data_IF_930295179095
#
_entry.id   IF_930295179095
#
_cell.length_a   1.000
_cell.length_b   1.000
_cell.length_c   1.000
_cell.angle_alpha   90.00
_cell.angle_beta   90.00
_cell.angle_gamma   90.00
#
_symmetry.space_group_name_H-M   'P 1'
#
loop_
_entity.id
_entity.type
_entity.pdbx_description
1 polymer ?
#
# COMPACT_ATOMS: atom_id res chain seq x y z
N UNK A 1 -27.77 -13.99 5.68
CA UNK A 1 -27.29 -12.87 5.99
C UNK A 1 -28.13 -12.17 7.23
N UNK A 2 -27.30 -12.16 8.58
CA UNK A 2 -27.85 -11.53 9.34
C UNK A 2 -27.28 -9.76 8.72
N UNK A 3 -27.91 -9.00 9.12
CA UNK A 3 -27.09 -7.37 9.01
C UNK A 3 -26.76 -7.35 10.48
N UNK A 4 -25.32 -7.93 10.51
CA UNK A 4 -24.11 -7.48 11.89
C UNK A 4 -23.43 -6.17 10.54
N UNK A 5 -23.48 -5.13 11.49
CA UNK A 5 -22.35 -4.19 11.05
C UNK A 5 -20.96 -5.07 11.17
N UNK A 6 -20.80 -5.23 9.68
CA UNK A 6 -19.26 -5.08 8.80
C UNK A 6 -18.89 -3.84 8.76
N UNK A 7 -17.81 -3.27 9.47
CA UNK A 7 -17.10 -2.30 8.74
C UNK A 7 -16.90 -2.54 7.63
N UNK A 8 -17.21 -1.54 6.48
CA UNK A 8 -16.40 -1.59 4.97
C UNK A 8 -15.85 -2.72 4.46
N UNK A 9 -16.18 -3.21 4.32
CA UNK A 9 -15.94 -4.60 3.18
C UNK A 9 -14.79 -4.08 1.42
N UNK A 10 -14.08 -3.83 2.14
CA UNK A 10 -13.08 -3.49 0.72
C UNK A 10 -12.76 -4.51 -0.32
N UNK A 11 -13.37 -5.46 -1.17
CA UNK A 11 -13.00 -6.29 -1.99
C UNK A 11 -11.91 -5.32 -3.22
N UNK A 12 -10.35 -6.06 -3.06
CA UNK A 12 -9.45 -5.67 -3.69
C UNK A 12 -7.88 -5.97 -2.74
N UNK A 13 -7.45 -7.22 -2.63
CA UNK A 13 -6.34 -7.01 -1.47
C UNK A 13 -5.63 -8.36 -2.57
N UNK A 14 -4.34 -8.17 -2.59
CA UNK A 14 -3.35 -9.06 -3.03
C UNK A 14 -3.22 -10.04 -3.07
N UNK A 15 -2.91 -11.24 -3.88
CA UNK A 15 -3.14 -12.89 -3.22
C UNK A 15 -3.16 -13.47 -1.79
N UNK A 16 -2.26 -12.67 -1.19
CA UNK A 16 -2.15 -13.27 0.23
C UNK A 16 -2.96 -12.85 0.92
N UNK A 17 -3.87 -11.66 0.74
CA UNK A 17 -4.92 -10.66 1.98
C UNK A 17 -5.93 -12.07 1.66
N UNK A 18 -6.38 -11.98 0.57
CA UNK A 18 -7.23 -13.07 -0.19
C UNK A 18 -7.50 -14.55 0.86
N UNK A 19 -6.31 -15.07 0.70
CA UNK A 19 -5.45 -16.02 2.31
C UNK A 19 -5.84 -16.00 3.42
N UNK A 20 -5.52 -14.61 3.91
CA UNK A 20 -5.47 -14.81 5.36
C UNK A 20 -6.95 -14.21 5.62
N UNK A 21 -7.83 -13.00 4.96
CA UNK A 21 -9.11 -13.30 4.95
C UNK A 21 -9.68 -14.33 5.00
N UNK A 22 -9.83 -15.09 4.17
CA UNK A 22 -10.34 -16.41 3.85
C UNK A 22 -10.30 -17.58 5.26
N UNK A 23 -8.67 -17.57 5.86
CA UNK A 23 -8.46 -18.00 6.95
C UNK A 23 -9.59 -17.98 8.34
N UNK A 24 -9.27 -16.40 8.06
CA UNK A 24 -10.53 -15.73 9.13
C UNK A 24 -11.83 -15.76 8.91
N UNK A 25 -12.21 -16.90 7.94
CA UNK A 25 -13.39 -16.74 7.68
C UNK A 25 -13.74 -18.24 7.23
N UNK A 26 -12.95 -19.02 7.71
CA UNK A 26 -12.74 -20.64 7.53
C UNK A 26 -14.17 -21.61 8.12
N UNK A 27 -14.75 -20.90 8.64
CA UNK A 27 -16.32 -21.30 9.43
C UNK A 27 -17.15 -21.10 8.11
N UNK A 28 -17.00 -20.15 7.36
CA UNK A 28 -17.70 -19.88 6.07
C UNK A 28 -17.80 -20.07 5.05
N UNK A 29 -15.92 -20.55 4.77
CA UNK A 29 -15.42 -20.80 3.60
C UNK A 29 -14.98 -22.39 3.38
N UNK A 30 -14.90 -23.31 2.48
CA UNK A 30 -14.31 -24.41 1.90
C UNK A 30 -13.35 -24.53 1.79
N UNK A 31 -12.16 -25.52 2.15
CA UNK A 31 -10.65 -25.38 1.77
C UNK A 31 -9.99 -24.11 2.05
N UNK A 32 -9.94 -23.83 3.39
CA UNK A 32 -9.24 -22.42 3.74
C UNK A 32 -7.66 -22.89 3.86
N UNK A 33 -6.86 -24.23 4.45
CA UNK A 33 -5.39 -24.47 4.68
C UNK A 33 -5.04 -24.45 3.44
N UNK A 34 -5.35 -25.22 2.27
CA UNK A 34 -4.39 -25.44 0.73
C UNK A 34 -4.80 -24.08 -0.60
N UNK A 35 -5.26 -23.24 0.43
CA UNK A 35 -5.43 -21.74 -0.96
C UNK A 35 -4.59 -21.14 -1.20
N UNK A 36 -3.67 -21.50 -2.68
CA UNK A 36 -2.99 -20.66 -3.15
C UNK A 36 -4.13 -19.65 -3.95
N UNK A 37 -3.90 -18.21 -3.95
CA UNK A 37 -4.78 -17.46 -5.25
C UNK A 37 -3.87 -17.79 -6.47
N UNK A 38 -5.11 -17.58 -7.15
CA UNK A 38 -5.60 -17.71 -8.40
C UNK A 38 -5.39 -16.89 -9.11
N UNK A 39 -4.21 -15.91 -9.50
CA UNK A 39 -3.92 -14.42 -10.31
C UNK A 39 -4.75 -14.46 -11.25
N UNK A 40 -5.52 -15.49 -12.17
CA UNK A 40 -5.81 -15.45 -13.55
C UNK A 40 -7.40 -15.05 -13.09
N UNK A 41 -8.72 -15.33 -12.00
CA UNK A 41 -9.28 -15.27 -11.52
C UNK A 41 -9.17 -13.59 -10.78
N UNK A 42 -8.31 -13.63 -9.91
CA UNK A 42 -8.40 -12.28 -9.51
C UNK A 42 -8.48 -11.05 -10.45
N UNK A 43 -7.38 -11.25 -11.82
CA UNK A 43 -7.25 -10.37 -12.94
C UNK A 43 -8.82 -10.43 -13.40
N UNK A 44 -9.39 -11.81 -13.67
CA UNK A 44 -10.85 -11.83 -14.28
C UNK A 44 -11.77 -10.66 -13.54
N UNK A 45 -12.16 -11.06 -12.20
CA UNK A 45 -12.70 -10.15 -11.58
C UNK A 45 -12.80 -8.75 -11.73
N UNK A 46 -11.59 -8.07 -11.19
CA UNK A 46 -10.86 -6.75 -11.43
C UNK A 46 -11.30 -6.12 -12.98
N UNK A 47 -11.19 -6.72 -13.90
CA UNK A 47 -11.79 -6.65 -15.32
C UNK A 47 -13.45 -6.42 -15.45
N UNK A 48 -14.40 -7.28 -14.82
CA UNK A 48 -15.42 -7.34 -14.48
C UNK A 48 -15.60 -6.17 -13.77
N UNK A 49 -15.46 -6.03 -12.70
CA UNK A 49 -15.66 -4.51 -12.11
C UNK A 49 -15.23 -3.20 -12.31
N UNK A 50 -14.17 -3.11 -13.32
CA UNK A 50 -13.94 -2.23 -14.25
C UNK A 50 -14.96 -1.94 -15.02
N UNK A 51 -15.35 -3.00 -15.75
CA UNK A 51 -16.39 -2.49 -16.85
C UNK A 51 -17.77 -2.60 -16.00
N UNK A 52 -17.89 -2.90 -14.83
CA UNK A 52 -19.38 -2.87 -14.22
C UNK A 52 -19.63 -1.11 -13.79
N UNK A 53 -18.65 -0.85 -13.55
CA UNK A 53 -18.27 1.23 -12.97
C UNK A 53 -18.58 2.05 -14.22
N UNK A 54 -18.75 1.51 -15.54
CA UNK A 54 -18.80 2.17 -16.69
C UNK A 54 -20.64 3.01 -16.52
N UNK A 55 -20.28 4.05 -17.02
CA UNK A 55 -19.31 5.17 -17.68
C UNK A 55 -17.88 5.85 -16.95
N UNK A 56 -18.09 5.44 -15.88
CA UNK A 56 -16.88 5.72 -14.75
C UNK A 56 -15.58 5.29 -15.56
N UNK A 57 -14.59 5.77 -14.90
CA UNK A 57 -13.08 5.26 -15.53
C UNK A 57 -13.17 4.08 -14.45
N UNK A 58 -12.26 2.78 -14.75
CA UNK A 58 -11.68 2.07 -13.77
C UNK A 58 -10.94 2.44 -12.84
N UNK A 59 -10.64 1.86 -12.01
CA UNK A 59 -9.34 2.24 -11.17
C UNK A 59 -7.90 2.45 -11.78
N UNK A 60 -7.27 3.94 -11.17
CA UNK A 60 -5.68 4.19 -12.38
C UNK A 60 -5.01 3.23 -12.35
N UNK A 61 -4.74 2.28 -11.32
CA UNK A 61 -3.90 0.94 -11.22
C UNK A 61 -4.62 -0.16 -12.69
N UNK A 62 -5.51 -0.30 -12.57
CA UNK A 62 -5.82 -1.24 -13.64
C UNK A 62 -5.83 -0.53 -14.92
N UNK A 63 -6.09 0.71 -15.06
CA UNK A 63 -5.95 1.49 -16.49
C UNK A 63 -5.94 0.60 -18.06
N UNK A 64 -4.50 0.05 -17.69
CA UNK A 64 -3.48 -0.67 -18.71
C UNK A 64 -3.53 -1.87 -18.47
N UNK A 65 -4.31 -2.63 -17.46
CA UNK A 65 -3.42 -3.95 -17.26
C UNK A 65 -5.33 -4.83 -17.38
N UNK A 66 -6.23 -4.01 -18.15
CA UNK A 66 -7.42 -4.78 -18.31
C UNK A 66 -7.66 -5.92 -19.23
N UNK A 67 -7.95 -7.75 -18.59
CA UNK A 67 -8.89 -7.58 -20.24
C UNK A 67 -9.61 -7.72 -20.92
N UNK A 68 -9.83 -8.21 -22.23
CA UNK A 68 -11.22 -8.18 -22.56
C UNK A 68 -12.32 -8.92 -22.07
N UNK A 69 -13.42 -8.05 -21.24
CA UNK A 69 -14.50 -8.63 -21.00
C UNK A 69 -15.03 -10.04 -21.39
N UNK A 70 -15.18 -10.28 -23.04
CA UNK A 70 -15.29 -12.08 -23.39
C UNK A 70 -14.38 -12.65 -22.21
N UNK A 71 -13.26 -12.48 -22.36
CA UNK A 71 -12.01 -13.15 -21.55
C UNK A 71 -11.87 -13.07 -20.19
N UNK A 72 -12.45 -12.43 -19.21
CA UNK A 72 -12.69 -12.24 -17.99
C UNK A 72 -13.87 -13.01 -17.77
N UNK A 73 -15.03 -13.21 -18.55
CA UNK A 73 -16.17 -14.01 -18.71
C UNK A 73 -16.04 -15.18 -18.61
N UNK A 74 -15.14 -15.80 -19.15
CA UNK A 74 -14.43 -16.76 -19.88
C UNK A 74 -13.68 -17.50 -18.84
N UNK A 75 -12.99 -16.63 -17.79
CA UNK A 75 -12.17 -16.96 -16.72
C UNK A 75 -12.98 -17.02 -15.44
N UNK A 76 -13.84 -16.45 -15.06
CA UNK A 76 -14.38 -16.41 -13.91
C UNK A 76 -15.62 -17.81 -14.18
N UNK A 77 -15.93 -17.77 -15.50
CA UNK A 77 -16.65 -18.93 -15.22
C UNK A 77 -16.10 -20.49 -15.19
N UNK A 78 -14.98 -19.99 -16.00
CA UNK A 78 -14.41 -21.17 -15.49
C UNK A 78 -13.94 -21.81 -14.40
N UNK A 79 -13.41 -20.58 -13.52
CA UNK A 79 -13.05 -20.99 -11.90
C UNK A 79 -13.98 -21.20 -11.01
N UNK A 80 -15.63 -20.93 -11.62
CA UNK A 80 -16.66 -21.23 -10.86
C UNK A 80 -17.51 -22.75 -10.69
N UNK A 81 -16.85 -22.97 -12.38
CA UNK A 81 -17.30 -24.47 -12.09
C UNK A 81 -16.30 -25.85 -11.66
N UNK A 82 -15.22 -25.17 -10.98
CA UNK A 82 -14.52 -26.18 -10.74
C UNK A 82 -15.28 -26.78 -9.34
N UNK A 83 -16.25 -26.29 -9.03
CA UNK A 83 -17.20 -26.55 -7.80
C UNK A 83 -18.12 -26.69 -8.22
N UNK A 84 -19.06 -28.01 -8.33
CA UNK A 84 -20.13 -27.97 -8.59
C UNK A 84 -21.82 -27.07 -6.74
N UNK A 85 -22.34 -26.93 -7.77
CA UNK A 85 -23.82 -26.07 -6.36
C UNK A 85 -24.85 -26.91 -6.85
N UNK A 86 -25.53 -27.10 -5.72
CA UNK A 86 -26.75 -27.32 -5.56
C UNK A 86 -27.37 -25.93 -5.60
N UNK A 87 -29.12 -26.15 -5.62
CA UNK A 87 -30.13 -25.22 -4.87
C UNK A 87 -30.82 -25.21 -3.96
N UNK A 88 -30.34 -24.43 -3.01
CA UNK A 88 -31.25 -24.68 -1.58
C UNK A 88 -32.36 -23.46 -1.12
N UNK A 89 -33.48 -24.08 -1.33
CA UNK A 89 -34.75 -23.23 -1.20
C UNK A 89 -34.07 -22.51 0.99
N UNK A 90 -34.00 -21.39 1.16
CA UNK A 90 -34.05 -21.03 2.15
C UNK A 90 -35.71 -19.98 2.24
N UNK A 91 -36.39 -20.49 3.14
CA UNK A 91 -37.30 -19.81 3.13
C UNK A 91 -37.04 -19.23 5.19
N UNK A 92 -37.06 -18.23 5.03
CA UNK A 92 -37.27 -17.53 6.70
C UNK A 92 -38.94 -17.60 7.16
N UNK A 93 -39.14 -17.06 8.27
CA UNK A 93 -40.50 -17.20 8.86
C UNK A 93 -41.95 -16.21 8.53
N UNK A 94 -40.60 -14.50 8.08
CA UNK A 94 -40.62 -13.43 7.72
C UNK A 94 -40.04 -12.96 6.27
N UNK A 95 -40.01 -13.69 5.40
CA UNK A 95 -39.65 -13.17 4.31
C UNK A 95 -39.56 -14.04 3.18
N UNK A 96 -39.60 -13.81 2.17
CA UNK A 96 -39.63 -14.10 0.34
C UNK A 96 -38.98 -15.18 0.31
N UNK A 97 -39.30 -16.32 -0.24
CA UNK A 97 -38.22 -17.29 -0.61
C UNK A 97 -37.30 -16.97 -1.16
N UNK A 98 -35.97 -17.62 -0.88
CA UNK A 98 -35.09 -16.93 -1.66
C UNK A 98 -34.16 -18.75 -2.30
N UNK A 99 -34.26 -18.73 -3.24
CA UNK A 99 -32.68 -19.62 -3.89
C UNK A 99 -31.56 -19.26 -3.96
N UNK A 100 -30.48 -20.07 -3.01
CA UNK A 100 -29.24 -19.57 -2.34
C UNK A 100 -28.42 -20.92 -3.86
N UNK A 101 -27.77 -21.17 -3.87
CA UNK A 101 -26.70 -21.85 -4.52
C UNK A 101 -25.60 -21.86 -3.57
N UNK A 102 -25.39 -23.55 -2.66
CA UNK A 102 -24.34 -24.02 -1.90
C UNK A 102 -23.27 -25.45 -2.80
N UNK A 103 -22.04 -24.59 -2.38
CA UNK A 103 -21.51 -25.80 -2.55
C UNK A 103 -22.03 -27.28 -2.30
N UNK A 104 -21.42 -28.32 -3.19
CA UNK A 104 -21.17 -29.79 -2.84
C UNK A 104 -19.91 -29.82 -1.66
N UNK A 105 -20.35 -30.53 -0.39
CA UNK A 105 -19.33 -30.26 0.24
C UNK A 105 -17.87 -31.47 -0.04
N UNK A 106 -17.87 -32.69 -0.66
CA UNK A 106 -17.08 -33.07 -1.32
C UNK A 106 -15.97 -32.44 -2.21
N UNK A 107 -16.77 -31.58 -2.63
CA UNK A 107 -16.11 -30.89 -4.12
C UNK A 107 -14.80 -29.38 -3.30
N UNK A 108 -15.19 -28.84 -2.38
CA UNK A 108 -14.58 -27.72 -2.16
C UNK A 108 -13.12 -27.35 -2.46
N UNK A 109 -13.51 -26.48 -3.51
CA UNK A 109 -12.44 -25.30 -4.05
C UNK A 109 -12.62 -23.87 -3.76
N UNK A 110 -11.82 -23.40 -2.73
CA UNK A 110 -12.34 -21.72 -2.38
C UNK A 110 -12.10 -21.47 -3.43
N UNK A 111 -11.33 -20.81 -4.49
CA UNK A 111 -11.49 -20.11 -5.80
C UNK A 111 -12.75 -20.07 -6.40
N UNK A 112 -13.14 -21.59 -6.90
CA UNK A 112 -14.23 -21.84 -7.36
C UNK A 112 -15.54 -20.80 -6.33
N UNK A 113 -15.48 -21.23 -5.22
CA UNK A 113 -16.68 -20.39 -4.13
C UNK A 113 -16.67 -18.67 -4.48
N UNK A 114 -15.15 -18.41 -3.89
CA UNK A 114 -15.25 -17.24 -4.52
C UNK A 114 -15.52 -16.27 -5.53
N UNK A 115 -14.78 -17.23 -6.97
CA UNK A 115 -15.23 -16.56 -8.33
C UNK A 115 -17.22 -16.82 -8.51
N UNK A 116 -17.70 -17.75 -7.74
CA UNK A 116 -19.47 -18.34 -7.48
C UNK A 116 -20.28 -16.80 -6.45
N UNK A 117 -19.84 -16.31 -5.95
CA UNK A 117 -19.62 -14.88 -4.75
C UNK A 117 -19.43 -13.82 -5.78
N UNK A 118 -18.35 -14.18 -6.98
CA UNK A 118 -18.18 -12.98 -7.17
C UNK A 118 -18.89 -12.51 -8.55
N UNK A 119 -19.89 -14.11 -9.42
CA UNK A 119 -20.66 -14.15 -10.33
C UNK A 119 -21.89 -13.33 -9.48
N UNK A 120 -22.40 -13.81 -8.00
CA UNK A 120 -23.95 -13.41 -7.31
C UNK A 120 -23.70 -11.75 -6.81
N UNK A 121 -22.28 -11.53 -7.02
CA UNK A 121 -22.11 -10.17 -6.56
C UNK A 121 -22.36 -9.40 -7.68
N UNK A 122 -21.99 -9.65 -9.10
CA UNK A 122 -22.20 -8.93 -10.33
C UNK A 122 -23.37 -8.86 -10.51
N UNK A 123 -23.97 -10.27 -10.59
CA UNK A 123 -25.63 -10.20 -10.96
C UNK A 123 -26.65 -9.56 -9.84
N UNK A 124 -26.05 -9.34 -8.93
CA UNK A 124 -27.01 -8.82 -7.60
C UNK A 124 -27.21 -7.69 -7.30
N UNK A 125 -27.72 -6.52 -6.70
CA UNK A 125 -28.30 -5.61 -6.13
C UNK A 125 -26.78 -4.32 -6.24
N UNK A 126 -26.26 -5.71 -5.22
CA UNK A 126 -25.00 -4.72 -4.28
C UNK A 126 -23.98 -4.75 -5.74
N UNK A 127 -24.02 -4.69 -7.23
CA UNK A 127 -23.58 -3.98 -7.86
C UNK A 127 -23.57 -2.37 -8.15
N UNK A 128 -24.91 -1.94 -8.13
CA UNK A 128 -24.94 -0.56 -8.31
C UNK A 128 -23.95 0.47 -7.33
N UNK A 129 -24.49 0.35 -6.17
CA UNK A 129 -23.17 1.32 -5.03
C UNK A 129 -21.47 0.69 -5.70
N UNK A 130 -21.48 0.17 -6.49
CA UNK A 130 -19.73 -0.79 -6.95
C UNK A 130 -18.93 1.09 -7.43
N UNK A 131 -17.89 1.84 -6.83
CA UNK A 131 -17.22 2.40 -7.21
C UNK A 131 -15.75 2.32 -7.69
N UNK A 132 -15.07 2.69 -8.82
CA UNK A 132 -13.27 2.65 -8.36
C UNK A 132 -12.98 3.77 -7.84
N UNK A 133 -11.80 3.50 -7.10
CA UNK A 133 -11.12 4.57 -6.33
C UNK A 133 -10.18 5.25 -7.07
N UNK A 134 -10.23 6.36 -7.08
CA UNK A 134 -9.48 6.97 -8.51
C UNK A 134 -8.35 7.91 -7.57
N UNK A 135 -8.20 7.48 -6.35
CA UNK A 135 -6.54 8.17 -5.85
C UNK A 135 -5.62 7.72 -6.41
N UNK A 136 -4.49 8.17 -6.60
CA UNK A 136 -3.48 8.13 -7.21
C UNK A 136 -2.64 6.48 -6.69
N UNK A 137 -2.54 5.66 -7.87
CA UNK A 137 -2.01 4.11 -7.12
C UNK A 137 -2.89 3.49 -6.50
N UNK A 138 -3.88 3.60 -6.18
CA UNK A 138 -5.37 2.66 -6.09
C UNK A 138 -5.59 1.97 -6.40
N UNK A 139 -6.16 0.79 -5.99
CA UNK A 139 -6.14 -0.44 -7.00
C UNK A 139 -7.58 -0.74 -6.60
N UNK A 140 -8.43 -0.18 -5.93
CA UNK A 140 -9.44 -0.93 -4.98
C UNK A 140 -10.27 -0.12 -5.54
N UNK A 141 -11.27 -1.18 -5.71
CA UNK A 141 -13.48 -1.08 -5.83
C UNK A 141 -13.70 -0.88 -4.38
N UNK A 142 -14.98 -0.44 -4.18
CA UNK A 142 -15.27 -0.45 -2.92
C UNK A 142 -17.08 0.01 -3.14
N UNK A 143 -18.18 -0.27 -2.38
CA UNK A 143 -19.42 -0.18 -2.52
C UNK A 143 -19.52 1.28 -1.94
N UNK A 144 -20.38 2.22 -2.55
CA UNK A 144 -21.03 3.38 -1.79
C UNK A 144 -21.82 3.56 -0.93
N UNK A 145 -21.52 3.90 0.63
CA UNK A 145 -22.23 3.96 1.65
C UNK A 145 -22.68 5.22 1.85
N UNK A 146 -22.14 6.42 1.43
CA UNK A 146 -22.80 7.40 1.81
C UNK A 146 -22.54 8.22 0.20
N UNK A 147 -23.71 8.96 0.13
CA UNK A 147 -23.72 9.72 -1.30
C UNK A 147 -22.58 10.77 -1.15
N UNK A 148 -21.78 11.16 -0.60
CA UNK A 148 -20.57 12.17 -0.57
C UNK A 148 -19.15 11.17 -0.38
N UNK A 149 -19.80 9.80 -0.81
CA UNK A 149 -18.04 9.42 -1.02
C UNK A 149 -17.43 8.81 -2.04
N UNK A 150 -16.26 9.76 -2.08
CA UNK A 150 -15.37 9.33 -3.74
C UNK A 150 -14.61 8.64 -3.59
N UNK A 151 -14.02 8.41 -2.19
CA UNK A 151 -12.85 7.63 -2.41
C UNK A 151 -13.10 6.22 -1.45
N UNK A 152 -12.35 5.08 -1.43
CA UNK A 152 -12.68 4.01 -0.74
C UNK A 152 -12.25 4.14 0.82
N UNK A 153 -11.87 5.11 1.26
CA UNK A 153 -11.44 5.56 2.61
C UNK A 153 -10.63 7.03 2.24
N UNK A 154 -10.75 7.57 3.43
CA UNK A 154 -10.34 9.41 3.33
C UNK A 154 -8.76 9.19 3.63
N UNK A 155 -7.91 8.50 3.54
CA UNK A 155 -6.37 8.08 3.49
C UNK A 155 -6.36 8.19 1.57
N UNK A 156 -7.06 7.96 0.83
CA UNK A 156 -7.53 8.06 -0.58
C UNK A 156 -7.43 9.70 -0.90
N UNK A 157 -8.04 10.24 -0.11
CA UNK A 157 -8.84 11.75 -0.51
C UNK A 157 -7.67 12.47 -0.06
N UNK A 158 -6.98 12.51 1.02
CA UNK A 158 -5.80 13.45 1.51
C UNK A 158 -4.41 13.22 0.11
N UNK A 159 -4.54 11.49 -0.10
CA UNK A 159 -3.61 11.42 -1.23
C UNK A 159 -4.14 12.24 -2.90
N UNK A 160 -5.33 12.27 -3.38
CA UNK A 160 -5.57 12.50 -4.17
C UNK A 160 -5.87 14.58 -3.97
N UNK A 161 -6.03 14.77 -2.83
CA UNK A 161 -5.67 16.09 -2.80
C UNK A 161 -4.03 17.15 -2.38
N UNK A 162 -3.54 16.01 -2.00
CA UNK A 162 -2.24 16.53 -2.23
C UNK A 162 -1.68 16.34 -4.07
N UNK A 163 -1.86 15.17 -3.67
CA UNK A 163 -1.25 15.16 -5.61
C UNK A 163 -2.09 16.35 -6.86
N UNK A 164 -2.90 16.78 -6.29
CA UNK A 164 -3.76 18.20 -7.05
C UNK A 164 -3.12 19.53 -6.59
N UNK A 165 -2.38 19.24 -5.40
CA UNK A 165 -1.40 20.56 -4.94
C UNK A 165 -0.38 20.66 -5.68
N UNK A 166 0.10 19.54 -5.64
CA UNK A 166 1.65 19.72 -6.42
C UNK A 166 1.42 19.55 -7.96
N UNK A 167 0.45 19.10 -8.96
CA UNK A 167 0.19 19.43 -9.88
C UNK A 167 0.10 20.84 -10.11
N UNK A 168 -0.62 21.63 -9.08
CA UNK A 168 -0.89 23.20 -9.21
C UNK A 168 0.20 23.94 -9.15
N UNK A 169 0.96 23.27 -8.49
CA UNK A 169 2.64 24.09 -8.13
C UNK A 169 3.25 23.88 -9.23
N UNK A 170 3.58 22.56 -9.59
CA UNK A 170 3.55 22.16 -11.20
C UNK A 170 3.25 23.17 -12.16
N UNK A 171 2.29 23.40 -12.44
CA UNK A 171 1.71 24.27 -13.57
C UNK A 171 2.05 25.77 -13.38
N UNK A 172 2.15 26.72 -11.96
CA UNK A 172 2.99 27.71 -11.59
C UNK A 172 4.64 27.76 -12.04
N UNK A 173 4.94 26.54 -11.66
CA UNK A 173 6.58 26.58 -11.80
C UNK A 173 6.82 26.29 -13.36
N UNK A 174 6.08 25.82 -13.93
CA UNK A 174 6.50 25.05 -15.72
C UNK A 174 6.30 26.53 -15.96
N UNK A 175 4.95 27.19 -15.79
CA UNK A 175 4.32 28.89 -16.29
C UNK A 175 5.74 29.96 -16.09
N UNK A 176 6.38 29.61 -14.75
CA UNK A 176 7.61 30.28 -14.52
C UNK A 176 8.80 29.98 -15.09
N UNK A 177 9.07 28.89 -14.81
CA UNK A 177 10.74 28.31 -15.98
C UNK A 177 10.62 28.61 -17.50
N UNK A 178 8.90 28.48 -18.40
CA UNK A 178 9.41 28.87 -19.72
C UNK A 178 9.46 30.01 -19.68
N UNK A 179 8.63 31.09 -18.79
CA UNK A 179 9.17 32.57 -18.81
C UNK A 179 10.85 32.86 -18.26
N UNK A 180 11.54 32.02 -17.84
CA UNK A 180 12.72 32.09 -17.73
C UNK A 180 13.84 31.68 -18.56
N UNK A 181 13.18 30.44 -19.72
CA UNK A 181 14.00 30.25 -20.28
C UNK A 181 14.50 31.19 -21.58
N UNK A 182 13.63 32.09 -21.55
CA UNK A 182 13.73 33.09 -22.50
C UNK A 182 14.93 33.85 -22.46
N UNK A 183 15.56 33.78 -20.85
CA UNK A 183 16.21 34.97 -20.34
C UNK A 183 17.02 34.21 -19.79
N UNK A 184 18.31 33.39 -20.32
CA UNK A 184 19.73 33.29 -20.34
C UNK A 184 20.26 32.30 -19.21
N UNK A 185 21.65 31.45 -19.63
CA UNK A 185 21.82 30.53 -18.77
C UNK A 185 23.11 30.55 -18.10
N UNK A 186 22.86 29.40 -17.04
CA UNK A 186 24.41 29.74 -15.87
C UNK A 186 25.05 28.60 -15.85
N UNK A 187 26.41 27.92 -15.81
CA UNK A 187 27.26 26.97 -15.79
C UNK A 187 27.44 27.25 -13.97
N UNK A 188 27.38 26.37 -13.13
CA UNK A 188 28.43 25.95 -11.96
C UNK A 188 29.43 24.86 -11.99
N UNK A 189 30.62 25.32 -11.55
CA UNK A 189 31.81 24.38 -11.40
C UNK A 189 31.93 23.92 -9.58
N UNK A 190 32.49 22.70 -9.56
CA UNK A 190 32.55 21.85 -8.38
C UNK A 190 33.91 22.16 -7.36
N UNK A 191 33.71 22.02 -6.42
CA UNK A 191 35.30 21.99 -5.14
C UNK A 191 34.72 20.55 -4.45
N UNK A 192 35.91 20.04 -3.87
CA UNK A 192 36.19 18.44 -3.21
C UNK A 192 36.10 18.79 -1.30
N UNK A 193 36.12 17.81 -0.99
CA UNK A 193 36.43 16.83 0.22
C UNK A 193 36.62 17.56 1.21
N UNK A 194 35.69 17.06 2.80
CA UNK A 194 36.66 15.65 3.52
C UNK A 194 36.21 14.71 4.65
N UNK A 195 36.10 13.81 4.56
CA UNK A 195 35.58 12.75 5.88
C UNK A 195 36.38 12.82 7.24
N UNK A 196 35.23 12.75 8.38
CA UNK A 196 36.03 12.43 9.19
C UNK A 196 35.00 11.42 10.59
N UNK A 197 35.53 10.44 10.92
CA UNK A 197 35.01 8.71 11.84
C UNK A 197 35.13 9.27 13.44
N UNK A 198 34.43 8.45 14.06
CA UNK A 198 34.54 7.77 15.05
C UNK A 198 33.78 7.47 15.52
N UNK A 199 33.56 5.92 15.82
CA UNK A 199 33.05 5.14 17.36
C UNK A 199 31.93 5.46 18.24
N UNK A 200 30.92 4.69 18.60
CA UNK A 200 31.14 3.08 18.81
C UNK A 200 30.78 2.14 20.05
N UNK A 201 29.42 1.90 20.23
CA UNK A 201 29.36 1.25 21.49
C UNK A 201 28.46 -0.19 21.47
N UNK A 202 28.77 -1.70 21.33
CA UNK A 202 28.41 -2.91 21.68
C UNK A 202 27.26 -3.13 22.24
N UNK A 203 26.04 -4.12 22.11
CA UNK A 203 25.44 -4.92 20.97
C UNK A 203 24.31 -5.32 21.15
N UNK A 204 23.46 -4.72 20.55
CA UNK A 204 22.52 -5.66 20.02
C UNK A 204 22.96 -5.60 18.57
N UNK A 205 22.55 -7.07 18.18
CA UNK A 205 22.91 -7.02 16.61
C UNK A 205 22.27 -5.90 15.24
N UNK A 206 22.97 -5.03 14.95
CA UNK A 206 22.95 -4.15 14.03
C UNK A 206 21.59 -4.29 13.00
N UNK A 207 20.74 -4.03 13.13
CA UNK A 207 19.47 -4.36 12.56
C UNK A 207 19.71 -3.92 10.93
N UNK A 208 20.47 -3.51 10.75
CA UNK A 208 20.39 -3.28 8.71
C UNK A 208 21.65 -4.78 8.61
N UNK A 209 22.45 -5.09 9.18
CA UNK A 209 22.69 -6.07 8.99
C UNK A 209 21.99 -7.45 9.44
N UNK A 210 20.95 -7.71 10.21
CA UNK A 210 20.50 -8.64 10.50
C UNK A 210 19.12 -8.54 8.94
N UNK A 211 18.63 -7.41 8.64
CA UNK A 211 17.97 -7.35 7.66
C UNK A 211 18.72 -7.74 6.44
N UNK A 212 19.83 -7.61 6.04
CA UNK A 212 20.55 -8.33 4.79
C UNK A 212 20.69 -9.55 5.05
N UNK A 213 21.02 -10.19 5.83
CA UNK A 213 20.65 -11.84 6.21
C UNK A 213 19.12 -12.66 5.49
N UNK A 214 18.32 -11.71 5.97
CA UNK A 214 17.16 -11.67 5.32
C UNK A 214 16.73 -11.66 3.77
N UNK A 215 17.30 -10.59 3.25
CA UNK A 215 16.72 -9.87 2.01
C UNK A 215 17.94 -10.07 0.91
N UNK A 216 19.18 -10.46 1.40
CA UNK A 216 20.30 -10.70 0.63
C UNK A 216 21.06 -9.76 0.61
N UNK A 217 22.34 -9.46 -0.57
CA UNK A 217 23.31 -8.29 -0.52
C UNK A 217 22.12 -7.54 -1.92
N UNK A 218 21.91 -5.93 -1.75
CA UNK A 218 21.82 -5.59 -2.99
C UNK A 218 22.41 -5.22 -4.07
N UNK A 219 22.26 -5.88 -5.19
CA UNK A 219 23.20 -5.43 -6.60
C UNK A 219 24.04 -4.07 -6.50
N UNK A 220 25.02 -3.68 -6.20
CA UNK A 220 25.75 -2.36 -5.65
C UNK A 220 25.28 -2.11 -7.47
N UNK A 221 25.59 -2.49 -8.82
CA UNK A 221 25.93 -1.95 -9.99
C UNK A 221 24.81 -0.64 -10.63
N UNK A 222 25.36 0.15 -10.42
CA UNK A 222 24.63 1.64 -11.22
C UNK A 222 23.74 2.55 -10.22
N UNK A 223 23.89 1.85 -8.74
CA UNK A 223 23.60 3.08 -7.85
C UNK A 223 23.93 4.46 -8.14
N UNK A 224 23.05 5.62 -7.98
CA UNK A 224 23.45 6.92 -7.27
C UNK A 224 23.78 6.83 -6.29
N UNK A 225 24.86 7.55 -5.54
CA UNK A 225 24.87 7.74 -4.43
C UNK A 225 24.41 9.33 -3.63
N UNK A 226 23.62 8.80 -2.52
CA UNK A 226 22.73 9.94 -2.27
C UNK A 226 23.99 11.28 -1.01
N UNK A 227 23.94 11.84 -1.86
CA UNK A 227 24.51 12.90 -1.49
C UNK A 227 23.99 13.27 0.27
N UNK A 228 24.04 12.99 1.34
CA UNK A 228 23.13 13.25 2.64
C UNK A 228 23.42 14.67 3.08
N UNK A 229 24.42 15.40 3.30
CA UNK A 229 24.78 16.58 3.30
C UNK A 229 23.77 17.28 2.69
N UNK A 230 23.64 17.12 1.05
CA UNK A 230 22.34 17.79 0.71
C UNK A 230 21.15 17.89 1.03
N UNK A 231 20.73 16.39 1.22
CA UNK A 231 19.39 15.97 1.93
C UNK A 231 19.37 16.22 3.13
N UNK A 232 20.08 16.61 4.19
CA UNK A 232 19.56 17.28 5.60
C UNK A 232 19.71 18.24 5.45
N UNK A 233 20.01 19.31 4.73
CA UNK A 233 19.76 20.71 3.95
C UNK A 233 18.58 21.03 3.52
N UNK A 234 18.17 20.36 2.80
CA UNK A 234 16.94 20.32 2.36
C UNK A 234 15.79 20.44 3.07
N UNK A 235 15.85 19.26 4.21
CA UNK A 235 14.50 18.70 4.89
C UNK A 235 14.96 19.52 6.15
N UNK A 236 16.04 20.10 6.73
CA UNK A 236 16.61 20.91 7.33
C UNK A 236 16.53 19.88 9.04
N UNK A 237 16.90 18.58 8.86
CA UNK A 237 17.01 17.47 9.92
C UNK A 237 18.32 16.79 9.66
N UNK A 238 18.33 16.36 10.95
CA UNK A 238 19.51 14.72 10.71
C UNK A 238 18.74 13.73 10.79
N UNK A 239 18.75 12.86 9.75
CA UNK A 239 18.30 11.42 9.67
C UNK A 239 18.84 10.20 10.69
N UNK A 240 17.63 9.62 10.77
CA UNK A 240 18.61 7.90 11.87
C UNK A 240 19.61 7.37 11.06
N UNK A 241 20.66 7.33 12.07
CA UNK A 241 22.17 6.41 11.14
C UNK A 241 21.61 4.63 10.91
N UNK A 242 20.61 4.44 11.24
CA UNK A 242 19.64 3.17 10.49
C UNK A 242 19.16 3.41 8.98
N UNK A 243 18.77 4.26 9.04
CA UNK A 243 17.84 4.67 7.76
C UNK A 243 19.36 5.29 7.11
N UNK A 244 20.04 6.17 7.29
CA UNK A 244 21.20 6.60 6.02
C UNK A 244 22.19 5.06 5.90
N UNK A 245 22.42 4.44 6.69
CA UNK A 245 23.31 2.96 6.62
C UNK A 245 21.99 2.33 5.50
N UNK A 246 20.85 2.08 5.74
CA UNK A 246 19.75 1.17 4.82
C UNK A 246 20.58 1.69 3.35
N UNK A 247 19.68 3.11 3.56
CA UNK A 247 19.70 3.65 1.97
C UNK A 247 21.48 3.50 1.88
N UNK A 248 22.46 4.03 1.86
CA UNK A 248 23.54 3.39 1.41
C UNK A 248 24.15 1.67 1.26
N UNK A 249 23.40 1.23 1.83
CA UNK A 249 23.38 -0.53 1.43
C UNK A 249 22.56 -0.76 0.44
N UNK A 250 21.31 -0.44 0.62
CA UNK A 250 20.23 -1.08 -0.77
C UNK A 250 19.51 0.50 -1.95
N UNK A 251 19.15 1.25 -1.11
CA UNK A 251 19.19 2.67 -1.87
C UNK A 251 17.36 2.86 -1.70
N UNK A 252 16.85 3.93 -1.86
CA UNK A 252 15.26 3.66 -2.25
C UNK A 252 14.88 1.77 -3.10
N UNK A 253 13.74 1.64 -2.74
CA UNK A 253 13.12 0.36 -3.21
C UNK A 253 12.09 -0.36 -2.67
N UNK A 254 11.86 -1.60 -2.82
CA UNK A 254 10.50 -2.37 -2.75
C UNK A 254 11.02 -3.60 -1.77
N UNK A 255 10.86 -3.72 -0.67
CA UNK A 255 11.00 -4.46 0.41
C UNK A 255 9.82 -6.01 0.45
N UNK A 256 10.32 -6.75 0.06
CA UNK A 256 9.46 -7.99 0.06
C UNK A 256 8.12 -7.68 -0.94
N UNK A 257 8.23 -7.07 -2.43
CA UNK A 257 7.44 -6.52 -3.14
C UNK A 257 6.16 -5.65 -2.75
N UNK A 258 6.04 -5.18 -1.69
CA UNK A 258 4.93 -4.65 -0.62
C UNK A 258 5.40 -3.45 -0.25
N UNK A 259 6.48 -3.20 0.30
CA UNK A 259 7.01 -2.14 1.27
C UNK A 259 7.17 -1.14 0.26
N UNK A 260 7.65 -0.11 0.24
CA UNK A 260 8.35 0.67 -0.85
C UNK A 260 8.53 1.35 0.18
N UNK A 261 10.35 1.30 0.62
CA UNK A 261 11.04 2.69 1.10
C UNK A 261 11.30 3.49 -0.12
N UNK A 262 10.93 5.25 0.51
CA UNK A 262 10.61 6.42 -0.28
C UNK A 262 12.13 7.06 -0.30
N UNK A 263 12.05 7.58 -1.43
CA UNK A 263 13.41 8.12 -1.45
C UNK A 263 13.53 9.61 -1.30
N UNK A 264 15.17 9.73 -0.32
CA UNK A 264 14.59 11.02 0.61
C UNK A 264 15.32 12.29 -0.37
N UNK A 265 15.63 12.11 -1.17
CA UNK A 265 15.53 13.34 -2.13
C UNK A 265 14.54 13.77 -3.12
N UNK A 266 14.13 14.83 -2.83
CA UNK A 266 12.71 15.66 -3.49
C UNK A 266 13.40 15.50 -4.75
N UNK A 267 12.31 15.32 -6.03
CA UNK A 267 12.33 15.45 -7.50
C UNK A 267 11.68 16.30 -7.68
N UNK A 268 11.57 17.65 -8.01
CA UNK A 268 10.71 18.69 -7.93
C UNK A 268 10.53 18.50 -9.58
N UNK A 269 11.23 17.81 -10.53
CA UNK A 269 11.14 18.26 -11.65
C UNK A 269 10.34 16.61 -12.48
N UNK A 270 10.14 16.19 -11.77
CA UNK A 270 9.70 14.53 -12.05
C UNK A 270 8.21 14.43 -11.26
N UNK A 271 7.19 15.14 -10.84
CA UNK A 271 6.24 14.66 -9.98
C UNK A 271 5.09 13.07 -9.66
N UNK A 272 5.67 12.76 -10.96
CA UNK A 272 4.53 11.90 -11.64
C UNK A 272 4.39 10.74 -11.17
N UNK A 273 5.59 10.26 -10.05
CA UNK A 273 5.89 8.84 -9.42
C UNK A 273 5.37 8.82 -8.05
N UNK A 274 5.04 10.61 -7.56
CA UNK A 274 4.22 10.21 -6.15
C UNK A 274 4.71 9.74 -4.94
N UNK A 275 6.33 9.45 -4.96
CA UNK A 275 6.97 8.65 -4.13
C UNK A 275 7.96 8.64 -3.98
N UNK A 276 7.90 10.01 -3.38
CA UNK A 276 8.89 10.90 -2.27
C UNK A 276 8.55 10.84 -1.11
N UNK A 277 9.24 10.93 -0.30
CA UNK A 277 9.28 11.25 0.94
C UNK A 277 8.55 12.19 1.60
N UNK A 278 8.50 13.32 0.28
CA UNK A 278 8.01 14.79 0.70
C UNK A 278 6.39 14.44 0.48
N UNK A 279 6.08 13.95 -0.34
CA UNK A 279 4.53 13.35 -1.11
C UNK A 279 4.06 13.06 0.23
N UNK A 280 4.63 12.10 0.71
CA UNK A 280 4.04 11.09 1.23
C UNK A 280 4.37 11.81 2.83
N UNK A 281 5.20 12.64 3.00
CA UNK A 281 4.87 13.34 4.67
C UNK A 281 3.67 14.42 4.87
N UNK A 282 3.37 15.00 3.28
CA UNK A 282 2.59 15.53 3.37
C UNK A 282 0.95 14.88 2.84
N UNK A 283 1.25 13.44 3.16
CA UNK A 283 -0.28 12.85 2.69
C UNK A 283 -0.46 12.46 4.44
N UNK A 284 1.10 11.75 5.00
CA UNK A 284 0.71 11.67 6.89
C UNK A 284 0.17 12.53 7.54
N UNK A 285 0.69 13.75 7.44
CA UNK A 285 0.20 14.82 8.23
C UNK A 285 -1.28 14.93 8.33
N UNK A 286 -1.84 15.14 7.00
CA UNK A 286 -2.91 15.69 6.60
C UNK A 286 -3.74 14.26 7.05
N UNK A 287 -3.49 13.19 7.26
CA UNK A 287 -4.30 12.32 7.43
C UNK A 287 -4.18 12.35 9.17
N UNK A 288 -3.26 12.42 9.70
CA UNK A 288 -3.35 12.74 11.14
C UNK A 288 -4.45 13.30 11.94
N UNK A 289 -4.87 14.83 11.31
CA UNK A 289 -5.21 16.05 11.69
C UNK A 289 -6.72 15.53 11.09
N UNK A 290 -7.13 14.11 10.25
CA UNK A 290 -8.44 13.91 10.38
C UNK A 290 -8.63 12.32 11.07
N UNK A 291 -8.08 11.71 11.29
CA UNK A 291 -7.88 10.30 11.87
C UNK A 291 -7.47 10.17 13.51
N UNK A 292 -6.25 10.90 13.83
CA UNK A 292 -5.26 10.65 14.54
C UNK A 292 -6.29 11.19 16.35
N UNK A 293 -7.43 11.41 15.78
CA UNK A 293 -8.41 11.74 17.33
C UNK A 293 -8.85 10.00 17.87
N UNK A 294 -8.09 9.03 16.79
CA UNK A 294 -8.73 7.70 17.37
C UNK A 294 -7.64 7.33 17.50
N UNK A 295 -6.53 7.83 17.79
CA UNK A 295 -5.05 7.13 18.50
C UNK A 295 -5.13 7.05 20.01
N UNK A 296 -4.32 6.63 20.87
CA UNK A 296 -4.10 6.51 21.82
C UNK A 296 -3.15 7.26 22.37
N UNK A 297 -2.99 7.93 21.74
CA UNK A 297 -1.35 9.19 21.59
C UNK A 297 -1.72 9.92 20.96
N UNK A 298 -1.00 11.32 21.53
CA UNK A 298 -1.02 12.60 20.81
C UNK A 298 0.15 12.99 19.95
N UNK A 299 0.63 13.26 18.82
CA UNK A 299 1.08 13.99 18.11
C UNK A 299 1.30 14.94 16.93
N UNK A 300 1.69 16.25 17.22
CA UNK A 300 2.11 17.28 16.05
C UNK A 300 1.87 16.73 15.21
N UNK A 301 1.22 16.87 13.86
CA UNK A 301 1.59 16.65 12.72
C UNK A 301 2.82 17.22 12.27
N UNK A 302 3.50 18.58 12.39
CA UNK A 302 5.07 19.05 11.90
C UNK A 302 5.79 18.12 11.99
N UNK A 303 5.58 17.17 13.33
CA UNK A 303 7.03 16.12 13.69
C UNK A 303 6.65 14.81 12.41
N UNK A 304 5.69 14.67 11.96
CA UNK A 304 5.32 13.45 10.98
C UNK A 304 6.55 13.61 10.12
N UNK A 305 7.11 12.55 9.53
CA UNK A 305 8.36 12.46 8.51
C UNK A 305 7.95 11.03 7.83
N UNK A 306 7.44 10.84 6.54
CA UNK A 306 7.24 9.75 6.12
C UNK A 306 8.44 8.88 5.56
N UNK A 307 8.45 7.80 5.42
CA UNK A 307 10.03 6.66 5.15
C UNK A 307 9.44 6.18 4.27
N UNK A 308 7.73 5.34 4.82
CA UNK A 308 7.82 3.94 3.82
C UNK A 308 6.12 3.93 3.97
N UNK A 309 5.83 3.12 2.18
CA UNK A 309 4.47 3.49 2.09
C UNK A 309 4.33 1.74 1.97
N UNK A 310 2.83 1.09 1.79
CA UNK A 310 2.47 -0.17 1.56
C UNK A 310 1.42 -0.03 0.39
N UNK A 311 1.54 -1.01 -0.55
CA UNK A 311 0.69 -1.39 -1.73
C UNK A 311 -0.81 -1.49 -1.39
N UNK A 312 -0.84 -2.31 0.61
CA UNK A 312 -1.96 -2.02 1.46
C UNK A 312 -2.38 -0.58 1.44
N UNK A 313 -1.58 0.39 1.14
CA UNK A 313 -1.92 2.31 1.70
C UNK A 313 -1.69 2.31 3.23
N UNK A 314 -1.01 1.66 3.71
CA UNK A 314 -0.17 1.93 4.77
C UNK A 314 1.32 2.82 5.12
N UNK A 315 1.03 3.23 5.61
CA UNK A 315 2.14 4.92 6.08
C UNK A 315 3.60 4.42 7.42
N UNK A 316 4.08 4.69 7.32
CA UNK A 316 5.25 4.29 8.36
C UNK A 316 5.90 5.25 8.21
N UNK A 317 6.04 6.03 9.31
CA UNK A 317 6.37 7.55 9.75
C UNK A 317 7.35 7.44 10.99
N UNK A 318 8.41 8.07 10.73
CA UNK A 318 9.10 8.59 12.54
C UNK A 318 8.44 9.82 12.61
N UNK A 319 8.31 9.71 14.26
CA UNK A 319 7.46 11.32 14.54
C UNK A 319 9.25 11.65 15.45
N UNK A 320 9.45 13.04 14.67
CA UNK A 320 10.65 13.62 15.07
C UNK A 320 10.82 14.25 16.23
N UNK A 321 10.34 13.82 17.30
CA UNK A 321 9.94 14.75 18.87
C UNK A 321 11.31 14.56 19.89
N UNK A 322 12.68 14.12 19.15
CA UNK A 322 13.71 13.92 19.98
C UNK A 322 14.90 14.73 19.40
N UNK A 323 15.45 15.39 19.94
CA UNK A 323 16.76 15.70 19.20
C UNK A 323 17.82 14.88 17.86
N UNK A 324 17.71 14.12 18.84
CA UNK A 324 18.82 12.49 18.82
C UNK A 324 17.75 11.85 17.59
N UNK A 325 17.95 11.52 16.26
CA UNK A 325 17.22 11.42 15.43
C UNK A 325 16.87 9.24 15.44
N UNK A 326 18.18 8.72 16.01
CA UNK A 326 18.41 7.55 16.27
C UNK A 326 17.25 7.35 17.38
N UNK A 327 16.49 8.14 18.34
CA UNK A 327 15.46 8.26 19.32
C UNK A 327 14.28 7.47 18.71
N UNK A 328 13.67 8.23 17.06
CA UNK A 328 12.65 8.51 16.49
C UNK A 328 11.93 7.28 16.67
N UNK A 329 11.05 7.38 17.64
CA UNK A 329 9.61 5.99 17.47
C UNK A 329 9.36 6.06 15.75
N UNK A 330 8.88 4.84 15.01
CA UNK A 330 8.16 4.51 14.27
C UNK A 330 6.80 4.57 14.43
N UNK A 331 5.92 6.07 14.03
CA UNK A 331 4.58 5.24 14.07
C UNK A 331 3.94 4.55 12.26
N UNK A 332 3.01 3.93 12.75
CA UNK A 332 2.40 3.16 11.94
C UNK A 332 1.01 3.93 11.85
N UNK A 333 0.69 4.06 10.62
CA UNK A 333 -1.16 4.15 10.47
C UNK A 333 -1.36 2.96 9.21
N UNK A 334 -2.04 1.75 9.99
CA UNK A 334 -2.37 0.83 9.56
C UNK A 334 -3.81 1.14 8.68
N UNK A 335 -3.88 0.58 7.46
CA UNK A 335 -5.42 0.76 7.32
C UNK A 335 -5.79 -0.05 7.80
N UNK A 336 -6.05 -1.23 7.59
CA UNK A 336 -6.77 -2.23 8.21
C UNK A 336 -5.94 -3.38 9.51
N UNK A 337 -4.84 -2.66 10.01
CA UNK A 337 -4.68 -3.05 11.07
C UNK A 337 -5.17 -2.64 12.42
N UNK A 338 -5.43 -3.46 13.45
CA UNK A 338 -5.98 -3.08 14.49
C UNK A 338 -4.96 -2.97 15.63
N UNK A 339 -4.77 -2.06 16.59
CA UNK A 339 -5.12 -0.62 16.45
C UNK A 339 -4.65 0.03 14.81
N UNK A 340 -5.15 0.94 14.79
CA UNK A 340 -5.33 1.57 12.96
C UNK A 340 -4.19 2.46 13.45
N UNK A 341 -3.70 3.22 14.43
CA UNK A 341 -2.89 3.56 14.81
C UNK A 341 -1.75 3.36 15.62
N UNK A 342 -0.22 3.15 15.82
CA UNK A 342 0.53 2.17 16.66
C UNK A 342 1.87 3.52 16.71
N UNK A 343 2.49 2.97 17.65
CA UNK A 343 3.53 3.92 18.00
C UNK A 343 4.50 2.91 18.41
N UNK A 344 5.63 2.74 18.03
CA UNK A 344 6.97 1.73 17.97
C UNK A 344 8.15 2.35 18.29
N UNK A 345 9.01 2.23 19.77
CA UNK A 345 10.19 2.70 19.96
C UNK A 345 11.27 2.49 19.97
N UNK A 346 10.85 1.74 18.73
CA UNK A 346 12.50 1.62 17.50
C UNK A 346 12.79 2.00 16.22
N UNK A 347 14.03 2.49 15.51
CA UNK A 347 13.85 2.53 14.38
C UNK A 347 13.59 1.86 13.32
N UNK A 348 14.06 2.43 12.02
CA UNK A 348 13.15 1.46 10.60
C UNK A 348 14.12 0.18 10.71
N UNK A 349 15.23 0.09 10.28
CA UNK A 349 15.56 -1.38 10.30
C UNK A 349 15.39 -2.05 11.16
N UNK A 350 15.22 -2.02 12.40
CA UNK A 350 14.52 -2.93 13.34
C UNK A 350 12.97 -3.21 13.13
N UNK A 351 12.37 -2.28 12.59
CA UNK A 351 10.76 -2.15 12.01
C UNK A 351 11.05 -3.07 11.01
N UNK A 352 11.79 -3.16 10.11
CA UNK A 352 11.65 -3.92 9.26
C UNK A 352 12.13 -5.01 9.39
N UNK A 353 12.93 -5.18 10.39
CA UNK A 353 13.66 -6.62 10.37
C UNK A 353 12.64 -7.67 11.27
N UNK A 354 11.98 -6.79 12.24
CA UNK A 354 10.79 -7.59 13.05
C UNK A 354 9.83 -7.73 11.82
N UNK A 355 9.56 -7.29 10.96
CA UNK A 355 8.39 -7.21 9.91
C UNK A 355 8.76 -8.28 9.22
N UNK A 356 9.94 -8.70 8.81
CA UNK A 356 10.58 -9.60 7.72
C UNK A 356 10.66 -11.19 8.96
N UNK A 357 10.90 -10.94 10.09
CA UNK A 357 11.08 -12.15 11.22
C UNK A 357 10.26 -12.65 11.87
N UNK A 358 9.27 -11.64 12.53
CA UNK A 358 8.17 -12.57 12.94
C UNK A 358 6.43 -12.39 12.34
N UNK A 359 6.07 -13.18 12.23
CA UNK A 359 4.84 -13.22 11.61
C UNK A 359 3.97 -12.72 12.38
N UNK A 360 3.87 -12.69 13.85
CA UNK A 360 2.98 -11.99 14.69
C UNK A 360 2.88 -10.40 14.99
N UNK A 361 4.25 -9.91 14.33
CA UNK A 361 4.36 -8.58 13.78
C UNK A 361 3.80 -7.92 13.17
N UNK A 362 4.28 -9.02 12.19
CA UNK A 362 3.70 -8.99 10.78
C UNK A 362 2.43 -8.35 10.59
N UNK A 363 1.50 -9.24 11.37
CA UNK A 363 -0.29 -9.85 10.94
C UNK A 363 -0.55 -8.14 11.90
N UNK A 364 -0.02 -7.87 13.10
CA UNK A 364 -0.25 -6.72 13.52
C UNK A 364 0.18 -5.20 13.08
N UNK A 365 1.01 -5.34 11.94
CA UNK A 365 1.83 -3.85 11.79
C UNK A 365 1.77 -3.34 10.43
N UNK A 366 1.62 -4.50 9.41
CA UNK A 366 1.08 -4.22 8.46
C UNK A 366 -0.06 -4.81 7.44
N UNK A 367 -0.82 -4.01 6.86
CA UNK A 367 -1.87 -4.56 6.03
C UNK A 367 -1.78 -5.71 5.02
N UNK A 368 -0.50 -5.67 4.00
CA UNK A 368 -0.51 -6.81 3.48
C UNK A 368 0.60 -7.60 3.91
N UNK A 369 0.26 -8.88 3.66
CA UNK A 369 1.56 -9.86 3.94
C UNK A 369 2.14 -9.65 2.76
N UNK A 370 3.58 -10.44 3.10
CA UNK A 370 4.56 -10.22 3.08
C UNK A 370 4.95 -11.78 2.36
N UNK A 371 5.57 -11.78 0.69
CA UNK A 371 6.18 -12.68 -0.06
C UNK A 371 7.29 -12.89 0.57
N UNK A 372 7.11 -14.80 0.95
CA UNK A 372 8.64 -15.50 1.14
C UNK A 372 9.20 -16.07 -0.22
N UNK A 373 10.98 -16.01 -0.33
CA UNK A 373 11.80 -15.49 0.56
C UNK A 373 11.50 -13.58 0.85
N UNK A 374 11.93 -12.86 1.76
CA UNK A 374 12.34 -11.46 2.23
C UNK A 374 13.46 -11.25 0.98
N UNK A 375 12.88 -10.03 0.01
CA UNK A 375 13.75 -9.73 -1.04
C UNK A 375 13.87 -8.26 -1.03
N UNK A 376 14.79 -7.77 -1.43
CA UNK A 376 14.86 -6.82 -2.00
C UNK A 376 14.95 -5.86 -3.59
N UNK A 377 14.40 -4.94 -4.17
CA UNK A 377 14.21 -4.38 -5.67
C UNK A 377 14.60 -3.05 -5.58
N UNK A 378 16.00 -2.73 -5.78
CA UNK A 378 15.83 -1.69 -5.87
C UNK A 378 15.27 -0.62 -6.87
N UNK A 379 14.92 0.52 -6.67
CA UNK A 379 14.37 1.48 -7.68
C UNK A 379 14.93 1.53 -8.79
N UNK A 380 14.42 1.31 -10.00
CA UNK A 380 15.35 1.39 -11.11
C UNK A 380 15.77 3.02 -11.47
N UNK A 381 17.13 3.18 -11.72
CA UNK A 381 17.29 4.58 -12.22
C UNK A 381 16.13 4.13 -13.49
N UNK A 382 15.29 4.80 -13.86
CA UNK A 382 14.65 5.23 -14.70
C UNK A 382 15.14 6.25 -15.95
N UNK A 383 15.40 5.69 -17.54
CA UNK A 383 16.42 6.53 -17.92
C UNK A 383 15.88 8.55 -18.69
#
# INVERSE_FOLDING_TARGET
MRRGRASGGSVGAGPCRLTAWVRAHADDLPDTAGHVPDDTALTAVRALFAHTVRPGAPSPADATRLLPVPEALQRLDAAAARTPTLPVLRWAEDADPVVQRRPVPDHADLTATLAQAAIAFLAGPDRHPLRACHAPRCVRYFLKDHPRQEWCQPSCGNRARVARHHERHKQASWKALTDRAECGGLRVRPTDASAGEGSGTVDAEDPVVALGRLMGAAAQEGRARIDWSRVEQIWDIRFPSDYVRFMEAYGPGLVSEAVVVLDPVPRPERPRDGSGLLEETENARLTWEMEGEDADFDADPATILAWGVTSGADLYCWLTTDDDPDRWPVLIWGRHTSPAFQLHPFGMAEFLHRLLADPGFQEETISVELPEPASFAAARPHP
#
